data_IF_689196491996
#
_entry.id   IF_689196491996
#
_cell.length_a   1.000
_cell.length_b   1.000
_cell.length_c   1.000
_cell.angle_alpha   90.00
_cell.angle_beta   90.00
_cell.angle_gamma   90.00
#
_symmetry.space_group_name_H-M   'P 1'
#
loop_
_entity.id
_entity.type
_entity.pdbx_description
1 polymer ?
#
# COMPACT_ATOMS: atom_id res chain seq x y z
N UNK A 1 0.86 14.85 -7.36
CA UNK A 1 -0.38 13.49 -7.47
C UNK A 1 0.50 12.64 -6.94
N UNK A 2 -0.59 11.93 -5.62
CA UNK A 2 0.12 11.13 -4.69
C UNK A 2 -0.54 9.54 -5.49
N UNK A 3 1.46 9.39 -5.80
CA UNK A 3 1.53 8.42 -6.31
C UNK A 3 1.90 7.00 -5.85
N UNK A 4 0.74 5.35 -5.79
CA UNK A 4 0.53 4.66 -5.67
C UNK A 4 0.97 3.61 -6.06
N UNK A 5 1.48 2.31 -5.19
CA UNK A 5 2.07 1.23 -5.92
C UNK A 5 1.38 0.08 -5.30
N UNK A 6 0.84 -1.46 -5.65
CA UNK A 6 0.08 -1.80 -5.29
C UNK A 6 0.42 -3.36 -5.30
N UNK A 7 0.89 -3.75 -3.72
CA UNK A 7 1.70 -5.23 -3.94
C UNK A 7 0.27 -6.30 -3.18
N UNK A 8 -0.08 -7.13 -4.40
CA UNK A 8 -1.19 -8.21 -3.97
C UNK A 8 -1.23 -9.36 -5.22
N UNK A 9 -1.44 -10.34 -4.04
CA UNK A 9 -1.18 -11.79 -5.16
C UNK A 9 -2.36 -12.05 -6.48
N UNK A 10 -3.59 -11.43 -5.97
CA UNK A 10 -4.64 -11.94 -6.96
C UNK A 10 -5.07 -10.89 -7.87
N UNK A 11 -4.72 -11.14 -9.09
CA UNK A 11 -4.78 -10.02 -10.36
C UNK A 11 -5.91 -9.35 -10.12
N UNK A 12 -7.53 -10.13 -9.91
CA UNK A 12 -8.31 -9.35 -9.87
C UNK A 12 -8.45 -8.16 -8.67
N UNK A 13 -7.79 -8.79 -7.95
CA UNK A 13 -8.18 -7.35 -6.39
C UNK A 13 -6.77 -5.91 -7.09
N UNK A 14 -5.98 -6.41 -7.47
CA UNK A 14 -4.82 -5.29 -8.14
C UNK A 14 -5.63 -4.75 -9.07
N UNK A 15 -6.59 -5.06 -9.74
CA UNK A 15 -6.89 -4.49 -11.32
C UNK A 15 -8.11 -3.64 -10.33
N UNK A 16 -9.39 -4.12 -9.89
CA UNK A 16 -10.27 -3.38 -9.18
C UNK A 16 -9.55 -2.52 -7.85
N UNK A 17 -8.47 -2.80 -7.24
CA UNK A 17 -7.92 -1.75 -6.52
C UNK A 17 -7.63 -0.55 -7.23
N UNK A 18 -6.61 -0.78 -8.59
CA UNK A 18 -6.02 -0.04 -9.44
C UNK A 18 -7.36 0.98 -9.63
N UNK A 19 -8.59 0.05 -10.30
CA UNK A 19 -9.55 0.89 -11.10
C UNK A 19 -10.30 2.24 -9.49
N UNK A 20 -10.01 1.58 -8.51
CA UNK A 20 -11.08 2.25 -7.54
C UNK A 20 -10.02 3.88 -7.54
N UNK A 21 -8.05 3.37 -7.47
CA UNK A 21 -7.70 4.85 -7.05
C UNK A 21 -8.04 5.46 -7.76
N UNK A 22 -7.80 4.92 -9.52
CA UNK A 22 -8.02 6.27 -10.43
C UNK A 22 -9.34 7.08 -10.30
N UNK A 23 -10.38 6.61 -9.35
CA UNK A 23 -11.33 7.25 -9.09
C UNK A 23 -11.48 8.42 -8.31
N UNK A 24 -10.11 8.74 -7.63
CA UNK A 24 -10.16 9.36 -6.61
C UNK A 24 -8.87 10.63 -7.48
N UNK A 25 -9.80 11.71 -6.98
CA UNK A 25 -8.77 13.15 -7.80
C UNK A 25 -7.45 13.49 -6.84
N UNK A 26 -6.57 13.41 -7.75
CA UNK A 26 -5.06 13.27 -7.01
C UNK A 26 -4.16 12.19 -7.09
N UNK A 27 -4.82 10.77 -6.86
CA UNK A 27 -4.36 9.38 -6.86
C UNK A 27 -3.96 9.05 -8.37
N UNK A 28 -2.78 8.48 -8.37
CA UNK A 28 -2.39 7.71 -9.44
C UNK A 28 -2.27 6.61 -9.32
N UNK A 29 -2.39 5.30 -9.87
CA UNK A 29 -1.44 3.73 -8.99
C UNK A 29 -0.19 3.93 -10.38
N UNK A 30 0.19 3.61 -9.85
CA UNK A 30 1.95 3.64 -10.84
C UNK A 30 2.44 2.56 -10.70
N UNK A 31 2.11 1.19 -10.60
CA UNK A 31 2.34 0.28 -10.76
C UNK A 31 1.96 -1.28 -9.49
N UNK A 32 2.13 -2.06 -10.00
CA UNK A 32 1.77 -3.14 -9.21
C UNK A 32 2.88 -4.45 -9.43
N UNK A 33 2.77 -5.12 -8.11
CA UNK A 33 3.36 -6.70 -8.16
C UNK A 33 2.82 -7.55 -7.46
N UNK A 34 2.85 -8.96 -7.34
CA UNK A 34 2.67 -10.33 -6.64
C UNK A 34 3.63 -10.80 -5.93
N UNK A 35 4.47 -10.45 -5.94
CA UNK A 35 5.69 -11.15 -4.88
C UNK A 35 6.06 -10.16 -4.62
N UNK A 36 6.90 -10.67 -3.13
CA UNK A 36 7.98 -9.16 -2.20
C UNK A 36 8.89 -8.83 -3.05
N UNK A 37 9.53 -9.93 -3.75
CA UNK A 37 10.58 -9.67 -4.67
C UNK A 37 10.36 -8.83 -5.72
N UNK A 38 9.56 -8.96 -6.89
CA UNK A 38 9.09 -7.92 -7.56
C UNK A 38 8.78 -6.80 -7.77
N UNK A 39 7.87 -6.67 -6.14
CA UNK A 39 7.35 -5.26 -5.24
C UNK A 39 8.42 -4.62 -5.05
N UNK A 40 9.57 -5.00 -4.48
CA UNK A 40 10.92 -4.41 -3.95
C UNK A 40 11.46 -3.26 -5.06
N UNK A 41 11.75 -4.69 -5.63
CA UNK A 41 12.57 -4.09 -7.16
C UNK A 41 11.48 -2.44 -7.72
N UNK A 42 10.52 -2.78 -7.94
CA UNK A 42 10.02 -2.06 -8.80
C UNK A 42 8.90 -0.66 -7.85
N UNK A 43 9.20 -0.94 -7.02
CA UNK A 43 8.95 0.24 -5.47
C UNK A 43 10.09 0.87 -5.93
N UNK A 44 11.04 0.20 -5.31
CA UNK A 44 12.46 1.05 -5.52
C UNK A 44 13.18 2.14 -6.76
N UNK A 45 12.74 0.87 -7.93
CA UNK A 45 12.85 2.05 -9.45
C UNK A 45 12.07 3.59 -9.34
N UNK A 46 10.72 2.88 -9.14
CA UNK A 46 9.45 3.99 -9.69
C UNK A 46 9.68 4.58 -8.63
N UNK A 47 10.08 4.89 -7.19
CA UNK A 47 10.03 5.65 -6.21
C UNK A 47 8.35 6.48 -5.93
N UNK A 48 7.54 5.54 -5.39
CA UNK A 48 5.71 5.63 -5.35
C UNK A 48 6.05 6.82 -4.02
N UNK A 49 4.87 7.48 -4.12
CA UNK A 49 4.65 8.35 -2.23
C UNK A 49 4.13 6.97 -1.27
N UNK A 50 3.31 6.22 -1.86
CA UNK A 50 2.57 5.19 -0.78
C UNK A 50 2.77 3.54 -1.71
N UNK A 51 2.90 3.07 -0.73
CA UNK A 51 2.62 1.26 -1.27
C UNK A 51 1.30 0.86 -0.54
N UNK A 52 0.32 -0.20 -1.05
CA UNK A 52 -0.64 -0.27 -0.35
C UNK A 52 -0.22 -2.05 -0.94
N UNK A 53 -0.25 -2.59 0.82
CA UNK A 53 0.19 -4.11 0.97
C UNK A 53 -0.29 -5.11 1.74
N UNK A 54 -0.26 -6.17 0.83
CA UNK A 54 -1.27 -7.29 1.71
C UNK A 54 0.14 -8.12 2.29
N UNK A 55 -0.51 -8.67 3.54
CA UNK A 55 0.09 -9.64 4.66
C UNK A 55 1.20 -10.84 3.46
N UNK A 56 -0.32 -11.65 3.06
CA UNK A 56 0.22 -12.98 2.26
C UNK A 56 0.67 -12.69 1.09
N UNK A 57 1.57 -12.89 0.10
CA UNK A 57 1.71 -12.65 -1.22
C UNK A 57 1.99 -14.10 -1.61
N UNK A 58 2.29 -13.99 -3.09
CA UNK A 58 2.25 -15.20 -3.86
C UNK A 58 3.57 -16.12 -3.67
N UNK A 59 4.50 -15.33 -3.30
CA UNK A 59 6.02 -15.76 -2.89
C UNK A 59 6.47 -14.21 -1.66
N UNK A 60 6.78 -14.63 -0.36
CA UNK A 60 7.20 -13.68 0.45
C UNK A 60 6.08 -13.41 1.21
N UNK A 61 6.31 -12.51 2.18
CA UNK A 61 5.55 -11.88 3.41
C UNK A 61 5.81 -10.31 3.28
N UNK A 62 4.06 -9.43 3.19
CA UNK A 62 4.12 -8.31 3.10
C UNK A 62 4.76 -7.88 4.72
N UNK A 63 5.07 -8.38 5.85
CA UNK A 63 5.78 -7.74 6.84
C UNK A 63 6.98 -7.96 7.02
N UNK A 64 7.74 -8.44 5.67
CA UNK A 64 8.79 -8.94 5.11
C UNK A 64 9.29 -7.58 4.55
N UNK A 65 8.38 -7.59 3.70
CA UNK A 65 8.61 -6.31 2.60
C UNK A 65 8.52 -5.01 3.03
N UNK A 66 7.82 -4.55 4.33
CA UNK A 66 7.55 -3.50 5.26
C UNK A 66 8.99 -2.85 5.83
N UNK A 67 9.68 -4.03 6.56
CA UNK A 67 10.52 -4.02 7.03
C UNK A 67 11.50 -3.37 5.94
N UNK A 68 11.75 -4.56 5.35
CA UNK A 68 12.69 -4.01 4.04
C UNK A 68 12.70 -2.44 3.40
N UNK A 69 11.24 -1.91 3.35
CA UNK A 69 11.02 -0.87 2.65
C UNK A 69 11.62 0.27 3.88
N UNK A 70 10.83 0.12 5.11
CA UNK A 70 11.17 1.06 6.33
C UNK A 70 13.08 1.12 6.18
N UNK A 71 13.64 -0.08 6.07
CA UNK A 71 15.46 0.15 6.26
C UNK A 71 15.92 1.45 4.81
N UNK A 72 15.24 1.04 3.97
CA UNK A 72 15.69 1.15 2.80
C UNK A 72 15.02 2.69 2.05
N UNK A 73 14.00 3.06 1.84
CA UNK A 73 13.16 3.79 1.50
C UNK A 73 11.82 4.36 2.22
N UNK A 74 12.57 4.89 3.59
CA UNK A 74 11.51 5.19 4.80
C UNK A 74 10.65 6.90 4.70
N UNK A 75 11.07 7.06 3.98
CA UNK A 75 10.01 7.98 2.34
C UNK A 75 9.11 7.77 2.38
N UNK A 76 8.91 6.33 2.05
CA UNK A 76 7.42 5.34 1.54
C UNK A 76 6.78 5.55 2.47
N UNK A 77 5.63 5.89 2.44
CA UNK A 77 4.24 5.63 3.32
C UNK A 77 4.23 3.93 2.75
N UNK A 78 3.59 3.23 3.82
CA UNK A 78 3.29 2.05 3.43
C UNK A 78 2.18 1.55 4.26
N UNK A 79 0.92 1.32 3.54
CA UNK A 79 0.01 0.77 4.12
C UNK A 79 -0.63 -0.39 3.86
N UNK A 80 -1.08 -1.19 5.50
CA UNK A 80 -1.65 -2.60 4.67
C UNK A 80 -2.85 -2.72 4.50
N UNK A 81 -3.36 -3.74 4.06
CA UNK A 81 -4.73 -3.62 3.28
C UNK A 81 -4.99 -5.14 2.84
N UNK A 82 -5.41 -6.21 3.55
CA UNK A 82 -5.32 -7.54 4.12
C UNK A 82 -6.58 -7.96 4.74
N UNK A 83 -7.05 -9.28 4.65
CA UNK A 83 -8.53 -9.73 4.69
C UNK A 83 -7.33 -10.31 6.76
N UNK A 84 -6.39 -10.33 6.34
CA UNK A 84 -5.72 -10.63 7.79
C UNK A 84 -5.68 -9.70 8.45
N UNK A 85 -7.10 -9.24 9.47
CA UNK A 85 -7.23 -7.77 9.92
C UNK A 85 -6.89 -7.67 11.47
N UNK A 86 -7.13 -9.21 12.11
CA UNK A 86 -6.70 -9.35 13.50
C UNK A 86 -6.01 -7.94 14.18
N UNK A 87 -6.47 -7.59 15.72
CA UNK A 87 -5.85 -6.49 16.70
C UNK A 87 -4.04 -7.38 16.51
N UNK A 88 -3.38 -8.40 16.85
CA UNK A 88 -1.98 -8.96 16.27
C UNK A 88 -1.11 -8.45 15.39
N UNK A 89 -1.81 -8.61 13.77
CA UNK A 89 -1.59 -8.41 12.68
C UNK A 89 -1.66 -6.80 12.68
N UNK A 90 -2.68 -6.14 13.12
CA UNK A 90 -2.64 -4.69 13.22
C UNK A 90 -1.18 -3.87 14.12
N UNK A 91 -1.26 -4.54 14.89
CA UNK A 91 -0.15 -4.06 16.09
C UNK A 91 0.95 -4.85 15.43
N UNK A 92 1.31 -5.30 14.71
CA UNK A 92 2.59 -5.82 14.33
C UNK A 92 3.16 -4.74 13.10
N UNK A 93 1.98 -4.54 12.54
CA UNK A 93 2.28 -3.55 11.09
C UNK A 93 2.53 -2.43 11.69
N UNK A 94 2.05 -1.49 12.94
CA UNK A 94 2.19 -0.43 13.57
C UNK A 94 3.30 -0.56 14.33
N UNK A 95 4.09 -1.84 14.70
CA UNK A 95 5.17 -1.45 15.41
C UNK A 95 6.29 -1.45 14.00
N UNK A 96 6.13 -2.08 13.44
CA UNK A 96 7.62 -2.38 12.01
C UNK A 96 6.87 -0.93 11.12
N UNK A 97 6.20 -0.10 11.78
CA UNK A 97 6.16 1.31 11.07
C UNK A 97 5.12 1.28 9.87
N UNK A 98 4.68 0.55 9.52
CA UNK A 98 2.63 1.08 8.87
C UNK A 98 2.45 2.05 9.51
N UNK A 99 1.92 2.89 7.99
CA UNK A 99 1.57 4.45 8.32
C UNK A 99 -0.46 4.07 9.24
N UNK A 100 -1.09 2.78 8.10
CA UNK A 100 -1.86 2.30 8.25
C UNK A 100 -2.31 0.90 7.96
N UNK A 101 -3.78 0.45 8.50
CA UNK A 101 -4.04 -1.00 7.65
C UNK A 101 -5.58 -0.84 7.59
N UNK A 102 -5.47 -1.77 6.60
CA UNK A 102 -7.25 -1.37 6.47
C UNK A 102 -7.66 -2.79 5.77
N UNK A 103 -8.74 -3.27 6.48
CA UNK A 103 -9.33 -4.46 6.22
C UNK A 103 -10.37 -4.32 4.75
N UNK A 104 -9.49 -5.74 4.05
CA UNK A 104 -10.21 -5.72 2.82
C UNK A 104 -11.89 -5.71 2.67
N UNK A 105 -12.65 -6.32 3.47
CA UNK A 105 -13.79 -6.69 3.07
C UNK A 105 -14.48 -5.70 4.33
N UNK A 106 -14.31 -4.58 4.94
CA UNK A 106 -14.95 -3.00 5.92
C UNK A 106 -14.28 -2.29 5.38
N UNK A 107 -12.95 -1.79 5.07
CA UNK A 107 -12.68 -0.73 5.76
C UNK A 107 -12.40 0.16 3.86
N UNK A 108 -12.80 -0.39 2.85
CA UNK A 108 -12.87 0.38 1.56
C UNK A 108 -13.28 2.24 1.51
N UNK A 109 -14.34 2.32 2.58
CA UNK A 109 -14.20 3.55 2.69
C UNK A 109 -13.81 4.32 3.63
N UNK A 110 -12.72 3.73 4.62
CA UNK A 110 -11.39 4.35 5.27
C UNK A 110 -10.05 5.03 4.22
N UNK A 111 -9.95 3.75 3.42
CA UNK A 111 -9.31 3.92 2.57
C UNK A 111 -9.27 4.49 1.65
N UNK A 112 -10.80 4.85 0.99
CA UNK A 112 -10.64 5.97 0.02
C UNK A 112 -10.69 7.34 0.83
N UNK A 113 -11.10 7.52 2.04
CA UNK A 113 -11.24 9.05 2.16
C UNK A 113 -9.29 8.99 2.81
N UNK A 114 -8.58 7.92 3.32
CA UNK A 114 -7.38 7.69 3.85
C UNK A 114 -6.65 8.95 2.71
N UNK A 115 -6.85 8.20 1.56
CA UNK A 115 -6.24 8.49 -0.33
C UNK A 115 -6.64 9.78 -0.25
N UNK A 116 -7.63 9.94 -0.50
CA UNK A 116 -7.79 11.32 -0.65
C UNK A 116 -7.25 12.70 0.05
N UNK A 117 -7.16 12.43 1.43
CA UNK A 117 -6.96 13.23 2.30
C UNK A 117 -5.18 13.15 1.86
N UNK A 118 -4.61 12.18 1.99
CA UNK A 118 -3.13 12.04 1.36
C UNK A 118 -2.95 12.90 -0.04
N UNK A 119 -3.78 12.47 -0.92
CA UNK A 119 -3.70 13.37 -1.90
C UNK A 119 -3.49 14.79 -2.10
N UNK A 120 -4.61 15.45 -1.68
CA UNK A 120 -4.69 16.75 -0.93
C UNK A 120 -3.77 17.76 -0.35
N UNK A 121 -3.16 16.94 1.09
CA UNK A 121 -1.76 17.28 1.68
C UNK A 121 -0.60 17.10 0.53
N UNK A 122 -0.62 16.51 -0.36
CA UNK A 122 0.68 16.36 -0.95
C UNK A 122 0.55 17.33 -2.62
N UNK A 123 -0.95 17.64 -2.98
CA UNK A 123 -0.79 19.25 -3.44
C UNK A 123 -0.54 20.45 -2.49
N UNK A 124 -0.66 20.48 -1.60
CA UNK A 124 -0.60 21.10 -0.36
C UNK A 124 0.73 21.80 -0.03
N UNK A 125 1.46 20.71 -0.11
CA UNK A 125 2.96 20.28 0.62
C UNK A 125 3.72 21.13 -0.63
N UNK A 126 3.26 21.42 -2.12
CA UNK A 126 3.65 22.31 -3.03
C UNK A 126 3.91 23.75 -2.71
#
# INVERSE_FOLDING_TARGET
MYRVFLVEDSQLVRERLSALLRTIEGVEPVGSAATARDAEQAILASHPDAVLLDIKLAQGSGFDLLRSLRASAPQIEVYMFSNFAAPAYRQLAASLGARGFFDKTTEIDTLRRTMTQRAAQSTLSL
#
